data_IF_518508461415
#
_entry.id   IF_518508461415
#
_cell.length_a   1.000
_cell.length_b   1.000
_cell.length_c   1.000
_cell.angle_alpha   90.00
_cell.angle_beta   90.00
_cell.angle_gamma   90.00
#
_symmetry.space_group_name_H-M   'P 1'
#
loop_
_entity.id
_entity.type
_entity.pdbx_description
1 polymer ?
#
# COMPACT_ATOMS: atom_id res chain seq x y z
N UNK A 1 -25.54 11.70 -9.99
CA UNK A 1 -24.50 13.36 -10.26
C UNK A 1 -23.38 12.57 -10.70
N UNK A 2 -22.99 12.41 -11.96
CA UNK A 2 -21.65 12.16 -13.13
C UNK A 2 -20.51 12.61 -12.13
N UNK A 3 -20.02 11.63 -11.22
CA UNK A 3 -18.78 12.21 -10.20
C UNK A 3 -17.54 12.59 -11.66
N UNK A 4 -17.40 13.58 -11.66
CA UNK A 4 -16.02 13.77 -12.59
C UNK A 4 -14.78 12.92 -11.90
N UNK A 5 -14.19 13.05 -13.04
CA UNK A 5 -12.76 11.89 -12.88
C UNK A 5 -12.05 13.06 -11.98
N UNK A 6 -10.72 12.21 -11.94
CA UNK A 6 -9.54 12.80 -10.92
C UNK A 6 -9.08 13.81 -11.62
N UNK A 7 -8.73 14.00 -13.20
CA UNK A 7 -7.74 14.48 -14.15
C UNK A 7 -6.34 14.45 -14.02
N UNK A 8 -5.95 13.03 -13.60
CA UNK A 8 -4.86 12.11 -13.55
C UNK A 8 -4.94 10.81 -13.08
N UNK A 9 -3.64 9.86 -13.70
CA UNK A 9 -3.83 8.61 -13.55
C UNK A 9 -3.69 8.00 -12.56
N UNK A 10 -4.67 7.83 -11.74
CA UNK A 10 -4.13 7.06 -10.48
C UNK A 10 -3.50 5.75 -10.46
N UNK A 11 -2.84 5.35 -9.34
CA UNK A 11 -2.05 4.09 -9.43
C UNK A 11 -2.59 3.21 -8.11
N UNK A 12 -2.66 4.00 -7.31
CA UNK A 12 -3.73 3.69 -5.73
C UNK A 12 -4.37 4.39 -5.05
N UNK A 13 -5.15 3.89 -4.00
CA UNK A 13 -5.95 4.66 -3.07
C UNK A 13 -5.61 3.94 -1.88
N UNK A 14 -5.24 4.87 -0.96
CA UNK A 14 -4.45 4.73 0.86
C UNK A 14 -5.97 5.10 1.58
N UNK A 15 -6.71 4.07 2.11
CA UNK A 15 -7.51 4.30 2.77
C UNK A 15 -7.47 4.54 3.71
N UNK A 16 -8.60 5.47 4.46
CA UNK A 16 -8.97 5.58 6.04
C UNK A 16 -10.23 5.86 6.19
N UNK A 17 -10.47 6.29 7.58
CA UNK A 17 -12.14 5.63 7.92
C UNK A 17 -12.58 6.72 7.39
N UNK A 18 -12.69 7.96 7.24
CA UNK A 18 -13.38 8.64 6.60
C UNK A 18 -12.92 9.85 5.49
N UNK A 19 -11.86 9.14 4.84
CA UNK A 19 -11.05 10.31 4.26
C UNK A 19 -10.02 9.07 3.31
N UNK A 20 -9.84 9.30 1.70
CA UNK A 20 -9.69 8.42 1.64
C UNK A 20 -8.36 9.34 1.00
N UNK A 21 -7.21 8.36 0.46
CA UNK A 21 -5.95 9.54 -0.47
C UNK A 21 -5.79 8.65 -1.88
N UNK A 22 -5.62 9.23 -3.02
CA UNK A 22 -5.96 8.64 -4.24
C UNK A 22 -4.49 9.54 -4.82
N UNK A 23 -3.52 8.49 -5.07
CA UNK A 23 -2.06 8.31 -5.48
C UNK A 23 -2.44 8.41 -7.13
N UNK A 24 -1.45 9.46 -7.63
CA UNK A 24 -0.90 9.36 -9.06
C UNK A 24 0.38 8.96 -9.00
N UNK A 25 0.82 8.63 -10.54
CA UNK A 25 1.86 7.84 -11.15
C UNK A 25 3.09 8.82 -10.99
N UNK A 26 2.97 10.01 -10.80
CA UNK A 26 3.56 11.09 -10.99
C UNK A 26 3.87 12.09 -10.05
N UNK A 27 3.64 11.24 -8.74
CA UNK A 27 2.94 12.13 -7.47
C UNK A 27 1.65 13.04 -7.09
N UNK A 28 1.00 12.90 -7.82
CA UNK A 28 -0.32 13.41 -7.96
C UNK A 28 -0.68 12.94 -6.52
N UNK A 29 -1.68 13.62 -5.58
CA UNK A 29 -1.98 13.54 -4.64
C UNK A 29 -3.67 14.29 -4.45
N UNK A 30 -4.91 13.28 -4.01
CA UNK A 30 -6.12 14.35 -3.99
C UNK A 30 -6.64 13.66 -2.23
N UNK A 31 -7.17 14.14 -1.97
CA UNK A 31 -8.33 13.38 -0.46
C UNK A 31 -9.58 13.34 -1.28
N UNK A 32 -10.19 12.19 -0.85
CA UNK A 32 -11.47 11.75 -1.03
C UNK A 32 -12.10 11.23 0.41
N UNK A 33 -13.39 11.51 -0.26
CA UNK A 33 -14.36 11.42 1.17
C UNK A 33 -14.62 10.01 1.10
N UNK A 34 -15.52 9.45 1.84
CA UNK A 34 -16.20 7.78 1.98
C UNK A 34 -16.78 7.23 0.81
N UNK A 35 -17.00 7.99 -0.35
CA UNK A 35 -18.24 7.87 -1.42
C UNK A 35 -16.94 7.49 -2.70
N UNK A 36 -15.49 8.45 -2.34
CA UNK A 36 -15.07 8.63 -3.60
C UNK A 36 -15.24 10.32 -4.03
N UNK A 37 -15.64 10.76 -3.57
CA UNK A 37 -16.00 12.03 -4.01
C UNK A 37 -14.79 12.53 -3.41
N UNK A 38 -13.95 13.92 -4.91
CA UNK A 38 -12.99 14.43 -4.45
C UNK A 38 -13.16 15.90 -3.48
N UNK A 39 -12.51 15.65 -2.56
CA UNK A 39 -12.98 17.17 -1.74
C UNK A 39 -12.51 18.35 -1.57
N UNK A 40 -10.99 18.06 -2.08
CA UNK A 40 -10.10 18.87 -2.56
C UNK A 40 -9.89 19.10 -4.00
N UNK A 41 -8.59 20.27 -4.43
CA UNK A 41 -8.05 20.16 -5.69
C UNK A 41 -6.71 19.37 -5.63
N UNK A 42 -6.12 18.79 -7.03
CA UNK A 42 -4.91 17.53 -6.75
C UNK A 42 -4.20 18.49 -6.77
N UNK A 43 -3.08 17.86 -6.06
CA UNK A 43 -1.90 18.46 -5.38
C UNK A 43 -0.75 17.59 -5.53
N UNK A 44 0.68 18.52 -5.73
CA UNK A 44 1.86 17.17 -6.36
C UNK A 44 2.63 18.06 -4.57
N UNK A 45 2.68 17.87 -3.18
CA UNK A 45 3.01 18.51 -2.14
C UNK A 45 4.94 18.27 -2.60
N UNK A 46 5.50 17.16 -2.98
CA UNK A 46 6.93 16.71 -2.95
C UNK A 46 6.73 16.70 -4.71
N UNK A 47 8.16 16.91 -5.62
CA UNK A 47 8.42 16.62 -7.08
C UNK A 47 8.90 14.96 -7.12
N UNK A 48 8.63 14.40 -6.20
CA UNK A 48 8.65 12.45 -6.44
C UNK A 48 7.75 11.54 -6.90
N UNK A 49 7.46 10.56 -7.25
CA UNK A 49 6.69 9.46 -7.49
C UNK A 49 6.72 8.94 -5.69
N UNK A 50 5.23 8.92 -5.20
CA UNK A 50 5.09 8.17 -4.20
C UNK A 50 5.26 6.46 -4.00
N UNK A 51 5.79 6.17 -3.58
CA UNK A 51 5.51 4.46 -3.41
C UNK A 51 4.99 4.06 -2.73
N UNK A 52 4.62 4.23 -1.04
CA UNK A 52 3.58 3.52 -0.83
C UNK A 52 3.36 4.64 0.76
N UNK A 53 1.87 4.28 1.29
CA UNK A 53 1.43 5.27 2.31
C UNK A 53 0.24 4.47 2.80
N UNK A 54 0.26 5.65 4.03
CA UNK A 54 -1.01 4.87 5.38
C UNK A 54 -2.01 5.91 5.35
N UNK A 55 -3.24 5.53 5.46
CA UNK A 55 -4.23 6.87 6.67
C UNK A 55 -4.39 7.06 7.55
N UNK A 56 -3.92 7.45 8.45
CA UNK A 56 -4.15 7.33 9.67
C UNK A 56 -5.72 8.44 10.01
N UNK A 57 -5.71 8.20 11.55
CA UNK A 57 -7.13 9.11 12.06
C UNK A 57 -7.08 10.45 11.34
N UNK A 58 -5.89 11.57 11.60
CA UNK A 58 -5.96 12.30 11.31
C UNK A 58 -4.84 12.85 10.05
N UNK A 59 -4.40 12.16 9.53
CA UNK A 59 -3.09 12.35 8.81
C UNK A 59 -2.65 11.19 8.36
N UNK A 60 -2.57 11.51 6.99
CA UNK A 60 -1.57 10.41 5.45
C UNK A 60 -0.25 10.70 5.37
N UNK A 61 0.09 9.55 5.67
CA UNK A 61 1.83 9.59 5.97
C UNK A 61 2.40 8.07 4.93
N UNK A 62 3.29 8.89 4.08
CA UNK A 62 3.59 8.25 2.89
C UNK A 62 5.06 8.30 2.46
N UNK A 63 5.39 7.24 2.07
CA UNK A 63 7.02 7.71 0.93
C UNK A 63 7.16 8.37 -0.30
N UNK A 64 7.55 8.85 -0.58
CA UNK A 64 8.14 9.40 -1.76
C UNK A 64 10.30 8.86 -2.46
N UNK A 65 10.33 8.90 -3.32
CA UNK A 65 10.96 8.48 -3.66
C UNK A 65 11.63 8.78 -4.92
N UNK A 66 13.11 9.40 -5.40
CA UNK A 66 13.51 10.06 -6.78
C UNK A 66 14.99 8.87 -6.77
N UNK A 67 14.97 8.42 -7.14
CA UNK A 67 15.60 7.49 -7.96
C UNK A 67 17.02 7.75 -8.30
N UNK A 68 16.61 9.24 -9.25
CA UNK A 68 18.06 9.77 -10.19
C UNK A 68 18.89 10.40 -9.11
N UNK A 69 18.46 10.97 -8.42
CA UNK A 69 18.82 11.82 -6.92
C UNK A 69 19.51 10.92 -5.86
N UNK A 70 18.89 9.31 -5.74
CA UNK A 70 19.08 8.73 -4.47
C UNK A 70 18.24 9.54 -2.93
N UNK A 71 17.37 10.53 -3.41
CA UNK A 71 16.36 10.78 -2.05
C UNK A 71 15.38 9.60 -2.23
N UNK A 72 15.21 9.64 -0.82
CA UNK A 72 14.18 8.72 -0.21
C UNK A 72 13.57 9.69 1.22
N UNK A 73 11.86 10.01 1.44
CA UNK A 73 11.56 10.45 1.88
C UNK A 73 10.30 10.25 2.75
N UNK A 74 10.24 9.98 3.91
CA UNK A 74 8.83 9.88 4.43
C UNK A 74 7.93 11.58 5.24
N UNK A 75 7.36 11.87 5.31
CA UNK A 75 6.44 12.30 5.59
C UNK A 75 4.90 12.39 5.86
N UNK A 76 4.17 13.22 6.91
CA UNK A 76 2.99 13.24 7.58
C UNK A 76 2.54 14.50 6.76
N UNK A 77 1.41 14.24 5.80
CA UNK A 77 0.29 15.39 5.74
C UNK A 77 -1.12 15.29 6.58
N UNK A 78 -1.03 16.72 7.00
CA UNK A 78 -3.09 16.51 8.00
C UNK A 78 -3.71 16.33 6.61
N UNK A 79 -5.10 15.59 7.53
CA UNK A 79 -6.34 15.30 6.38
C UNK A 79 -7.17 16.56 6.33
N UNK A 80 -6.90 17.21 7.90
CA UNK A 80 -7.51 18.86 7.60
C UNK A 80 -7.18 20.13 6.94
N UNK A 81 -7.83 20.52 5.83
CA UNK A 81 -7.59 21.72 5.67
C UNK A 81 -7.02 21.23 4.17
N UNK A 82 -6.54 21.91 2.95
CA UNK A 82 -6.03 21.96 2.00
C UNK A 82 -5.10 21.90 1.75
N UNK A 83 -4.45 20.67 1.05
CA UNK A 83 -2.75 20.41 0.60
C UNK A 83 -2.67 21.78 -0.06
N UNK A 84 -1.35 21.80 0.12
CA UNK A 84 -0.74 22.79 -1.50
C UNK A 84 0.47 22.00 -2.32
N UNK A 85 0.69 22.85 -3.40
CA UNK A 85 1.76 22.14 -4.29
C UNK A 85 2.80 22.94 -3.50
N UNK A 86 3.58 21.84 -3.49
CA UNK A 86 5.24 21.85 -2.77
C UNK A 86 6.55 22.45 -4.17
N UNK A 87 7.93 22.15 -3.85
CA UNK A 87 8.91 22.81 -4.63
C UNK A 87 8.93 21.83 -5.93
N UNK A 88 8.96 22.07 -7.14
CA UNK A 88 9.62 21.60 -8.66
C UNK A 88 10.72 20.83 -8.35
N UNK A 89 10.74 19.73 -9.47
CA UNK A 89 11.79 18.90 -9.91
C UNK A 89 13.33 19.57 -9.95
N UNK A 90 12.95 20.78 -10.62
CA UNK A 90 14.51 21.67 -10.64
C UNK A 90 15.11 21.97 -8.87
N UNK A 91 14.04 22.25 -8.17
CA UNK A 91 14.48 22.76 -7.01
C UNK A 91 15.10 21.27 -6.24
N UNK A 92 14.39 20.52 -6.26
CA UNK A 92 15.03 19.14 -5.78
C UNK A 92 15.85 19.10 -6.23
N UNK A 93 16.68 19.13 -7.64
CA UNK A 93 18.22 18.94 -8.02
C UNK A 93 19.06 19.80 -7.64
N UNK A 94 18.56 21.08 -7.58
CA UNK A 94 19.22 21.89 -6.91
C UNK A 94 19.66 21.44 -5.19
N UNK A 95 18.44 21.33 -4.79
CA UNK A 95 18.73 20.73 -3.15
C UNK A 95 19.49 19.95 -3.09
N UNK A 96 19.56 18.89 -3.85
CA UNK A 96 20.03 17.70 -3.73
C UNK A 96 22.10 17.59 -3.98
N UNK A 97 21.88 18.90 -5.04
CA UNK A 97 23.80 19.32 -5.22
C UNK A 97 24.02 19.96 -3.88
N UNK A 98 23.38 21.16 -3.19
CA UNK A 98 23.74 22.02 -2.38
C UNK A 98 23.58 21.29 -0.78
N UNK A 99 22.91 20.12 -0.33
CA UNK A 99 22.68 19.30 0.57
C UNK A 99 22.07 19.64 1.54
N UNK A 100 20.75 21.36 1.03
CA UNK A 100 19.70 21.53 1.51
C UNK A 100 19.01 20.32 1.33
N UNK A 101 17.65 19.83 2.30
CA UNK A 101 17.09 18.71 1.83
C UNK A 101 15.91 19.65 1.98
N UNK A 102 14.67 19.59 1.10
CA UNK A 102 13.66 20.49 0.75
C UNK A 102 13.03 19.45 1.29
N UNK A 103 11.87 19.80 1.64
CA UNK A 103 10.20 19.02 2.33
C UNK A 103 9.29 19.26 1.56
N UNK A 104 8.06 18.07 1.67
CA UNK A 104 7.10 18.04 1.51
C UNK A 104 6.48 19.43 1.61
N UNK A 105 5.49 19.87 0.92
CA UNK A 105 4.90 21.22 1.14
C UNK A 105 3.79 20.58 2.46
N UNK A 106 3.57 21.91 3.45
CA UNK A 106 2.49 21.34 4.42
C UNK A 106 2.50 20.09 4.98
N UNK A 107 3.90 19.27 5.32
CA UNK A 107 4.04 18.61 5.84
C UNK A 107 4.09 18.82 7.81
N UNK A 108 3.41 18.07 8.65
CA UNK A 108 3.04 17.67 9.80
C UNK A 108 4.93 17.79 10.84
N UNK A 109 5.72 16.94 9.85
CA UNK A 109 7.01 16.01 9.87
C UNK A 109 7.37 15.62 8.51
N UNK A 110 8.93 15.75 8.55
CA UNK A 110 9.60 15.43 7.76
C UNK A 110 10.81 14.48 8.28
N UNK A 111 11.28 13.41 7.25
CA UNK A 111 12.55 12.64 7.56
C UNK A 111 13.08 12.12 5.80
N UNK A 112 14.39 12.29 5.87
CA UNK A 112 15.18 11.70 4.78
C UNK A 112 15.23 10.63 5.60
N UNK A 113 15.31 9.39 4.44
CA UNK A 113 15.66 8.37 5.10
C UNK A 113 17.06 7.47 4.37
N UNK A 114 17.72 6.98 4.85
CA UNK A 114 19.22 6.31 4.35
C UNK A 114 19.13 5.66 3.56
N UNK A 115 18.17 4.80 3.71
CA UNK A 115 17.36 3.53 2.14
C UNK A 115 16.53 3.82 1.59
N UNK A 116 15.94 3.10 0.54
CA UNK A 116 14.99 2.83 -0.09
C UNK A 116 13.82 2.26 1.17
N UNK A 117 12.80 2.88 1.20
CA UNK A 117 11.54 1.85 1.44
C UNK A 117 11.17 1.25 0.77
N UNK A 118 10.47 0.43 1.10
CA UNK A 118 10.01 -1.12 1.15
C UNK A 118 8.37 -1.01 1.23
N UNK A 119 7.90 -1.30 2.17
CA UNK A 119 6.28 -1.47 2.95
C UNK A 119 6.27 -0.71 4.09
N UNK A 120 5.14 -0.14 4.62
CA UNK A 120 4.12 0.59 5.14
C UNK A 120 3.38 0.08 5.85
N UNK A 121 2.61 -0.29 6.94
CA UNK A 121 1.47 -0.89 7.49
C UNK A 121 0.85 0.20 8.33
N UNK A 122 -0.03 -0.04 8.61
CA UNK A 122 -0.72 1.10 10.38
C UNK A 122 -0.96 -0.03 11.18
N UNK A 123 -0.82 0.09 12.31
CA UNK A 123 -1.18 -0.50 13.43
C UNK A 123 -1.72 0.28 14.78
N UNK A 124 -3.02 0.17 14.85
CA UNK A 124 -3.62 1.22 15.32
C UNK A 124 -3.69 2.42 14.76
N UNK A 125 -3.14 3.77 15.63
CA UNK A 125 -2.36 5.05 15.29
C UNK A 125 -1.03 4.99 14.63
N UNK A 126 -0.47 4.27 15.10
CA UNK A 126 1.29 3.74 14.99
C UNK A 126 0.95 3.48 13.50
N UNK A 127 2.71 3.61 13.24
CA UNK A 127 3.26 3.53 11.81
C UNK A 127 4.46 2.34 11.57
N UNK A 128 4.13 0.81 11.27
CA UNK A 128 5.48 0.21 11.13
C UNK A 128 5.72 0.15 9.24
N UNK A 129 7.26 0.05 9.31
CA UNK A 129 8.01 0.44 7.91
C UNK A 129 9.09 -0.33 7.76
N UNK A 130 9.25 -0.53 6.44
CA UNK A 130 10.54 -1.33 6.67
C UNK A 130 11.59 -0.71 5.17
N UNK A 131 13.02 -0.97 5.49
CA UNK A 131 13.48 0.04 4.49
C UNK A 131 14.46 -1.21 3.84
N UNK A 132 15.36 -1.11 2.26
CA UNK A 132 15.86 -2.16 1.89
C UNK A 132 17.22 -2.21 2.63
N UNK A 133 17.43 -3.16 3.09
CA UNK A 133 19.29 -3.36 3.48
C UNK A 133 19.19 -2.90 5.14
N UNK A 134 18.01 -2.33 5.51
CA UNK A 134 17.69 -1.97 6.89
C UNK A 134 16.63 -3.10 7.33
N UNK A 135 16.31 -2.30 9.18
CA UNK A 135 15.18 -3.29 9.66
C UNK A 135 13.72 -2.85 9.35
N UNK A 136 13.00 -3.33 10.80
CA UNK A 136 11.61 -3.08 10.12
C UNK A 136 11.58 -2.08 11.86
N UNK A 137 10.52 -0.30 11.34
CA UNK A 137 10.68 0.33 12.45
C UNK A 137 9.04 0.89 12.95
N UNK A 138 9.08 0.92 14.08
CA UNK A 138 7.95 0.88 14.46
C UNK A 138 7.68 2.71 15.31
N UNK A 139 6.72 3.75 14.60
CA UNK A 139 7.04 5.06 15.07
C UNK A 139 5.61 5.35 15.35
N UNK A 140 5.57 6.09 16.49
CA UNK A 140 4.28 6.93 16.68
C UNK A 140 4.11 7.81 15.45
N UNK A 141 2.45 8.78 15.66
CA UNK A 141 2.25 9.74 14.52
C UNK A 141 2.68 10.74 14.67
N UNK A 142 4.07 11.20 15.42
CA UNK A 142 4.92 12.54 15.78
C UNK A 142 5.85 11.89 15.05
N UNK A 143 6.08 10.92 14.63
CA UNK A 143 7.87 10.01 13.85
C UNK A 143 8.86 9.88 15.02
N UNK A 144 8.05 9.67 16.19
CA UNK A 144 8.96 9.02 17.57
C UNK A 144 8.95 7.96 17.48
N UNK A 145 10.12 6.85 17.67
CA UNK A 145 10.31 5.47 17.61
C UNK A 145 10.34 5.25 18.54
N UNK A 146 9.34 3.76 18.26
CA UNK A 146 8.42 3.20 19.45
C UNK A 146 9.06 1.92 20.02
N UNK A 147 10.33 1.25 18.61
CA UNK A 147 11.01 0.14 18.27
C UNK A 147 11.20 -0.53 16.93
N UNK A 148 12.55 -0.94 17.05
CA UNK A 148 13.41 -1.24 15.79
C UNK A 148 13.88 -2.91 16.15
N UNK A 149 13.11 -3.49 14.94
CA UNK A 149 13.46 -4.60 14.85
C UNK A 149 14.43 -5.16 13.35
N UNK A 150 15.05 -6.21 13.58
CA UNK A 150 15.94 -6.81 12.47
C UNK A 150 15.24 -7.15 11.39
N UNK A 151 15.29 -7.20 9.94
CA UNK A 151 14.48 -7.72 9.24
C UNK A 151 14.82 -8.90 9.02
N UNK A 152 13.07 -9.41 8.96
CA UNK A 152 12.79 -10.80 8.98
C UNK A 152 13.60 -11.56 7.73
N UNK A 153 14.60 -13.13 8.09
CA UNK A 153 15.29 -13.26 7.21
C UNK A 153 14.89 -14.71 6.85
N UNK A 154 14.13 -15.35 5.69
CA UNK A 154 13.85 -16.94 5.38
C UNK A 154 14.77 -17.81 5.24
N UNK A 155 15.30 -18.40 5.62
CA UNK A 155 16.60 -19.47 5.38
C UNK A 155 16.07 -20.19 3.94
N UNK A 156 14.93 -20.61 3.70
CA UNK A 156 14.40 -21.04 2.49
C UNK A 156 14.52 -20.17 1.61
N UNK A 157 14.69 -19.49 1.27
CA UNK A 157 14.33 -18.04 0.22
C UNK A 157 15.99 -17.95 -0.14
N UNK A 158 16.44 -17.51 1.06
CA UNK A 158 18.02 -16.73 0.81
C UNK A 158 18.79 -17.67 0.09
N UNK A 159 18.70 -18.83 -0.02
CA UNK A 159 19.85 -19.56 -1.19
C UNK A 159 19.23 -19.71 -2.06
N UNK A 160 18.35 -18.94 -2.76
CA UNK A 160 18.16 -18.93 -4.22
C UNK A 160 18.49 -17.67 -4.81
N UNK A 161 19.27 -16.62 -4.56
CA UNK A 161 19.94 -15.58 -4.84
C UNK A 161 18.77 -14.55 -5.12
N UNK A 162 17.40 -14.82 -5.23
CA UNK A 162 16.66 -13.79 -5.58
C UNK A 162 16.64 -12.24 -4.50
N UNK A 163 17.07 -11.54 -4.43
CA UNK A 163 16.08 -10.21 -3.93
C UNK A 163 14.54 -10.44 -3.39
N UNK A 164 14.72 -10.68 -2.03
CA UNK A 164 13.25 -11.19 -1.39
C UNK A 164 12.53 -9.29 -1.18
N UNK A 165 12.22 -9.19 -1.66
CA UNK A 165 11.65 -7.74 -1.20
C UNK A 165 9.95 -7.70 -0.20
N UNK A 166 10.23 -6.95 0.76
CA UNK A 166 9.25 -6.76 1.99
C UNK A 166 8.30 -5.75 1.03
N UNK A 167 6.74 -6.80 0.42
CA UNK A 167 6.18 -6.11 -0.12
C UNK A 167 4.48 -5.48 0.67
N UNK A 168 4.10 -5.81 1.77
CA UNK A 168 3.36 -5.97 2.47
C UNK A 168 3.56 -5.36 4.18
N UNK A 169 2.77 -4.88 4.97
CA UNK A 169 2.94 -4.90 6.27
C UNK A 169 1.31 -4.52 6.64
N UNK A 170 0.88 -5.90 7.59
CA UNK A 170 -0.83 -5.66 7.78
C UNK A 170 -0.77 -5.82 9.26
N UNK A 171 -1.66 -5.28 10.09
CA UNK A 171 -1.88 -5.34 11.31
C UNK A 171 -3.11 -6.67 11.44
N UNK A 172 -2.83 -7.71 11.73
CA UNK A 172 -4.01 -9.16 12.29
C UNK A 172 -4.22 -9.87 13.41
N UNK A 173 -4.72 -10.81 13.88
CA UNK A 173 -4.98 -11.06 15.27
C UNK A 173 -3.44 -11.60 15.95
N UNK A 174 -3.25 -12.08 14.87
CA UNK A 174 -1.56 -12.85 15.66
C UNK A 174 -0.41 -11.94 15.67
N UNK A 175 -0.74 -10.49 15.82
CA UNK A 175 0.50 -9.77 15.67
C UNK A 175 0.35 -8.47 14.01
N UNK A 176 2.06 -7.94 13.65
CA UNK A 176 2.61 -7.29 12.83
C UNK A 176 2.95 -8.26 11.93
N UNK A 177 1.73 -8.88 10.53
CA UNK A 177 2.69 -9.74 10.31
C UNK A 177 3.40 -8.68 8.76
N UNK A 178 4.31 -8.95 8.42
CA UNK A 178 5.04 -9.16 7.23
C UNK A 178 5.55 -10.03 5.87
N UNK A 179 4.76 -9.56 5.27
CA UNK A 179 5.24 -10.42 3.84
C UNK A 179 6.06 -10.05 2.75
N UNK A 180 6.68 -10.75 2.32
CA UNK A 180 7.66 -10.65 1.74
C UNK A 180 6.87 -11.42 -0.07
N UNK A 181 7.97 -11.05 -1.49
CA UNK A 181 7.84 -10.87 -2.53
C UNK A 181 7.64 -12.89 -2.75
N UNK A 182 8.83 -13.05 -2.53
CA UNK A 182 9.05 -14.74 -2.55
C UNK A 182 8.24 -15.54 -1.35
N UNK A 183 6.82 -15.46 -1.01
CA UNK A 183 6.20 -15.76 -0.19
C UNK A 183 6.20 -16.03 1.61
N UNK A 184 7.69 -15.23 1.74
CA UNK A 184 7.88 -15.38 3.00
C UNK A 184 6.74 -14.47 3.92
N UNK A 185 6.39 -15.11 5.29
CA UNK A 185 5.85 -14.32 5.81
C UNK A 185 6.21 -14.35 7.64
N UNK A 186 6.00 -12.98 8.00
CA UNK A 186 6.75 -12.94 9.66
C UNK A 186 5.73 -12.24 10.65
N UNK A 187 5.60 -12.56 11.63
CA UNK A 187 4.86 -12.19 12.57
C UNK A 187 5.43 -11.52 13.57
N UNK A 188 5.39 -10.19 13.67
CA UNK A 188 5.90 -9.59 14.78
C UNK A 188 5.13 -9.14 15.94
N UNK A 189 5.31 -9.43 17.35
CA UNK A 189 5.02 -8.48 18.09
C UNK A 189 4.43 -7.11 18.11
N UNK A 190 3.49 -6.27 17.95
CA UNK A 190 2.94 -5.02 18.30
C UNK A 190 4.01 -3.99 19.43
N UNK A 191 4.30 -4.87 20.37
CA UNK A 191 4.57 -3.96 21.90
C UNK A 191 6.39 -3.90 21.37
N UNK A 192 6.84 -4.79 20.52
CA UNK A 192 8.50 -4.58 21.14
C UNK A 192 9.42 -4.73 19.40
N UNK A 193 8.37 -5.53 18.56
CA UNK A 193 8.73 -5.97 17.02
C UNK A 193 9.49 -7.42 17.26
N UNK A 194 9.54 -7.89 18.54
CA UNK A 194 10.23 -9.59 18.46
C UNK A 194 8.92 -10.68 17.49
N UNK A 195 9.79 -11.22 17.42
CA UNK A 195 9.60 -12.42 16.40
C UNK A 195 8.58 -13.39 16.91
N UNK A 196 7.60 -13.69 16.20
CA UNK A 196 6.99 -14.64 17.03
C UNK A 196 6.61 -15.82 16.03
N UNK A 197 6.44 -15.38 14.67
CA UNK A 197 6.65 -16.55 14.14
C UNK A 197 7.18 -16.37 12.57
N UNK A 198 8.13 -17.05 11.78
CA UNK A 198 8.15 -17.14 10.73
C UNK A 198 7.97 -18.19 9.68
N UNK A 199 7.16 -18.01 8.08
CA UNK A 199 7.18 -19.05 7.32
C UNK A 199 7.17 -18.93 6.11
N UNK A 200 7.61 -20.06 5.43
CA UNK A 200 7.47 -19.43 3.98
C UNK A 200 6.26 -20.37 3.07
N UNK A 201 5.59 -19.43 2.44
CA UNK A 201 4.23 -20.12 1.52
C UNK A 201 4.94 -20.89 0.27
N UNK A 202 4.28 -22.12 -0.03
CA UNK A 202 4.67 -23.16 -1.18
C UNK A 202 3.76 -22.44 -2.53
N UNK A 203 4.36 -20.98 -3.08
CA UNK A 203 3.49 -20.47 -4.06
C UNK A 203 4.09 -20.90 -5.32
N UNK A 204 3.77 -21.12 -6.27
CA UNK A 204 4.61 -20.70 -8.03
C UNK A 204 4.51 -19.77 -8.27
N UNK A 205 4.16 -18.47 -7.99
CA UNK A 205 4.34 -17.09 -7.88
C UNK A 205 4.73 -15.77 -7.47
N UNK A 206 5.11 -14.75 -7.36
CA UNK A 206 5.08 -14.10 -6.39
C UNK A 206 3.95 -13.22 -5.99
N UNK A 207 4.10 -12.89 -4.67
CA UNK A 207 3.01 -11.56 -3.82
C UNK A 207 3.27 -10.54 -4.75
N UNK A 208 2.37 -9.80 -4.83
CA UNK A 208 2.73 -8.52 -4.88
C UNK A 208 1.58 -7.89 -3.84
N UNK A 209 1.09 -7.98 -2.99
CA UNK A 209 0.08 -7.09 -2.21
C UNK A 209 -0.48 -8.80 -1.53
N UNK A 210 -0.98 -7.70 0.39
CA UNK A 210 -1.35 -8.64 1.23
C UNK A 210 -2.61 -7.99 1.72
N UNK A 211 -3.55 -8.20 1.80
CA UNK A 211 -5.25 -7.97 2.31
C UNK A 211 -5.41 -9.01 3.52
N UNK A 212 -5.95 -8.07 5.18
CA UNK A 212 -6.30 -8.65 5.69
C UNK A 212 -7.86 -8.42 6.11
N UNK A 213 -8.82 -9.40 6.07
CA UNK A 213 -10.13 -9.24 6.58
C UNK A 213 -9.97 -9.91 8.20
N UNK A 214 -11.13 -9.30 9.46
CA UNK A 214 -10.88 -9.92 10.38
C UNK A 214 -12.39 -11.32 10.22
N UNK A 215 -13.08 -11.47 9.03
CA UNK A 215 -14.18 -12.82 9.04
C UNK A 215 -13.75 -13.15 7.57
N UNK A 216 -12.56 -12.57 6.61
CA UNK A 216 -12.69 -13.03 5.39
C UNK A 216 -10.99 -13.90 5.44
N UNK A 217 -10.20 -14.20 6.09
CA UNK A 217 -9.10 -14.23 6.45
C UNK A 217 -7.98 -12.96 5.63
N UNK A 218 -7.03 -13.85 5.26
CA UNK A 218 -6.02 -13.24 3.72
C UNK A 218 -6.22 -13.65 2.53
N UNK A 219 -6.42 -12.78 1.57
CA UNK A 219 -5.99 -12.43 0.59
C UNK A 219 -5.05 -11.95 -0.01
N UNK A 220 -4.11 -12.92 -0.42
CA UNK A 220 -2.68 -12.60 -1.39
C UNK A 220 -2.80 -12.32 -2.87
N UNK A 221 -2.70 -11.36 -3.47
CA UNK A 221 -2.12 -11.11 -4.54
C UNK A 221 -1.55 -11.97 -5.95
N UNK A 222 -1.04 -12.41 -6.48
CA UNK A 222 0.16 -12.65 -7.02
C UNK A 222 0.09 -12.06 -8.33
N UNK A 223 0.98 -12.02 -9.20
CA UNK A 223 1.77 -11.43 -10.36
C UNK A 223 0.84 -11.72 -11.55
N UNK A 224 1.16 -13.13 -11.38
CA UNK A 224 0.76 -13.59 -12.96
C UNK A 224 -0.87 -14.07 -13.00
N UNK A 225 -1.47 -13.28 -12.12
CA UNK A 225 -3.43 -13.55 -12.18
C UNK A 225 -3.66 -14.43 -11.14
N UNK A 226 -3.45 -14.92 -10.02
CA UNK A 226 -3.88 -15.77 -9.26
C UNK A 226 -4.37 -15.18 -8.43
N UNK A 227 -4.84 -15.35 -7.00
CA UNK A 227 -4.59 -15.09 -5.63
C UNK A 227 -4.92 -16.17 -4.84
N UNK A 228 -4.28 -16.29 -3.74
CA UNK A 228 -4.01 -17.47 -2.73
C UNK A 228 -5.19 -16.45 -1.59
N UNK A 229 -5.59 -17.63 -0.67
CA UNK A 229 -6.46 -17.19 0.83
C UNK A 229 -6.11 -18.23 1.49
N UNK A 230 -5.94 -17.88 2.76
CA UNK A 230 -5.95 -18.37 3.88
C UNK A 230 -6.54 -17.91 4.93
N UNK A 231 -7.09 -18.80 6.16
CA UNK A 231 -8.05 -18.42 7.41
C UNK A 231 -6.72 -17.39 8.29
N UNK A 232 -5.34 -17.93 8.48
CA UNK A 232 -4.40 -17.56 9.33
C UNK A 232 -3.47 -17.45 8.68
N UNK A 233 -2.55 -16.61 9.34
CA UNK A 233 -0.94 -16.90 8.56
C UNK A 233 -0.18 -18.25 8.72
N UNK A 234 -1.02 -19.16 9.39
CA UNK A 234 -0.18 -20.25 9.70
C UNK A 234 -0.97 -21.52 8.81
N UNK A 235 -2.12 -21.14 7.80
CA UNK A 235 -2.73 -22.46 7.47
C UNK A 235 -1.74 -22.00 5.85
N UNK A 236 -2.13 -23.72 4.89
CA UNK A 236 -1.86 -23.38 4.06
C UNK A 236 -2.98 -22.61 2.71
N UNK A 237 -1.76 -22.09 1.73
CA UNK A 237 -3.23 -20.79 0.58
C UNK A 237 -3.71 -22.24 0.18
N UNK A 238 -4.67 -21.48 0.01
CA UNK A 238 -6.42 -22.34 -1.34
C UNK A 238 -5.54 -21.04 -2.91
N UNK A 239 -4.60 -21.58 -3.58
CA UNK A 239 -5.04 -21.06 -4.50
C UNK A 239 -5.70 -20.86 -6.10
N UNK A 240 -6.72 -19.59 -6.32
CA UNK A 240 -7.18 -19.29 -7.07
C UNK A 240 -6.83 -18.69 -8.37
N UNK A 241 -7.13 -18.82 -9.26
CA UNK A 241 -7.29 -18.20 -10.99
C UNK A 241 -8.23 -16.98 -10.71
N UNK A 242 -7.79 -15.62 -11.44
CA UNK A 242 -8.68 -14.63 -11.64
C UNK A 242 -8.56 -14.19 -12.61
N UNK A 243 -8.09 -14.96 -13.94
CA UNK A 243 -8.33 -14.17 -15.58
C UNK A 243 -7.17 -13.16 -15.80
N UNK A 244 -6.59 -12.72 -15.01
CA UNK A 244 -5.42 -11.79 -14.52
C UNK A 244 -4.97 -10.77 -13.41
N UNK A 245 -3.88 -10.11 -13.16
CA UNK A 245 -3.11 -9.67 -12.41
C UNK A 245 -4.44 -8.59 -11.55
N UNK A 246 -4.79 -8.94 -10.18
CA UNK A 246 -5.51 -8.21 -8.78
C UNK A 246 -4.56 -7.33 -8.91
N UNK A 247 -5.38 -5.98 -8.66
CA UNK A 247 -4.31 -4.71 -8.03
C UNK A 247 -5.28 -4.20 -6.87
N UNK A 248 -6.47 -4.28 -6.97
CA UNK A 248 -6.98 -4.48 -5.52
C UNK A 248 -8.10 -5.31 -4.66
N UNK A 249 -8.33 -5.71 -3.81
CA UNK A 249 -9.08 -6.50 -3.48
C UNK A 249 -9.72 -6.22 -2.14
N UNK A 250 -11.39 -6.39 -1.58
CA UNK A 250 -11.67 -6.09 -0.31
C UNK A 250 -12.45 -7.29 0.16
N UNK A 251 -12.71 -7.30 1.16
CA UNK A 251 -14.20 -8.40 1.77
C UNK A 251 -15.00 -7.49 2.22
N UNK A 252 -16.14 -7.64 1.81
CA UNK A 252 -17.55 -6.46 2.04
C UNK A 252 -18.31 -7.18 3.35
N UNK A 253 -18.01 -8.22 3.69
CA UNK A 253 -18.52 -8.30 4.93
C UNK A 253 -19.47 -9.84 5.02
N UNK A 254 -18.92 -10.26 3.40
CA UNK A 254 -19.61 -11.30 2.87
C UNK A 254 -18.26 -12.53 2.15
N UNK A 255 -18.01 -11.68 1.01
CA UNK A 255 -17.41 -12.20 0.44
C UNK A 255 -16.32 -11.44 0.16
N UNK A 256 -15.29 -11.94 -1.01
CA UNK A 256 -14.06 -11.17 -1.22
C UNK A 256 -14.39 -10.88 -2.63
N UNK A 257 -13.95 -9.34 -2.77
CA UNK A 257 -14.13 -8.63 -4.00
C UNK A 257 -12.79 -7.96 -4.66
N UNK A 258 -12.40 -8.45 -6.19
CA UNK A 258 -11.42 -7.78 -6.29
C UNK A 258 -11.60 -6.69 -7.74
N UNK A 259 -10.55 -5.85 -7.91
CA UNK A 259 -10.55 -5.61 -9.51
C UNK A 259 -9.17 -5.44 -9.96
N UNK A 260 -8.54 -5.21 -10.98
CA UNK A 260 -7.61 -5.36 -11.61
C UNK A 260 -7.12 -5.36 -13.23
N UNK A 261 -6.40 -6.15 -13.88
CA UNK A 261 -6.06 -5.88 -15.01
C UNK A 261 -7.43 -6.02 -16.07
N UNK A 262 -7.80 -5.48 -15.99
CA UNK A 262 -9.15 -5.60 -17.08
C UNK A 262 -10.51 -6.54 -16.72
N UNK A 263 -10.44 -6.62 -15.53
CA UNK A 263 -11.68 -7.22 -14.93
C UNK A 263 -11.62 -7.14 -13.36
N UNK A 264 -13.24 -7.05 -13.37
CA UNK A 264 -13.75 -7.09 -11.76
C UNK A 264 -13.87 -8.96 -11.27
N UNK A 265 -13.64 -9.51 -9.93
CA UNK A 265 -14.12 -10.66 -9.62
C UNK A 265 -14.38 -10.37 -8.06
N UNK A 266 -14.96 -11.63 -7.55
CA UNK A 266 -15.25 -11.89 -6.59
C UNK A 266 -15.54 -13.43 -6.25
N UNK A 267 -15.15 -13.54 -4.91
CA UNK A 267 -15.55 -15.21 -4.69
C UNK A 267 -16.52 -15.39 -3.99
N UNK A 268 -17.80 -16.19 -4.56
CA UNK A 268 -19.10 -16.68 -4.12
C UNK A 268 -19.07 -18.29 -3.92
N UNK A 269 -19.54 -18.50 -2.92
CA UNK A 269 -19.52 -20.30 -2.53
C UNK A 269 -18.55 -20.98 -2.84
N UNK A 270 -17.03 -20.51 -2.81
CA UNK A 270 -16.19 -21.38 -3.18
C UNK A 270 -15.74 -20.99 -4.58
N UNK A 271 -16.71 -20.13 -5.58
CA UNK A 271 -16.51 -20.29 -6.99
C UNK A 271 -15.83 -18.57 -7.31
N UNK A 272 -15.01 -18.34 -7.97
CA UNK A 272 -14.42 -17.36 -8.45
C UNK A 272 -15.51 -17.02 -10.11
N UNK A 273 -15.42 -15.77 -9.39
CA UNK A 273 -16.84 -15.27 -10.44
C UNK A 273 -15.87 -14.05 -11.15
N UNK A 274 -15.19 -13.91 -12.41
CA UNK A 274 -15.17 -12.69 -13.12
C UNK A 274 -15.83 -12.02 -14.14
N UNK A 275 -15.86 -10.77 -14.39
CA UNK A 275 -16.25 -9.93 -14.99
C UNK A 275 -15.30 -9.08 -16.15
N UNK A 276 -15.11 -9.09 -17.09
CA UNK A 276 -14.21 -8.10 -17.91
C UNK A 276 -14.79 -6.76 -17.62
N UNK A 277 -13.48 -5.82 -18.09
CA UNK A 277 -14.00 -4.40 -18.21
C UNK A 277 -12.93 -4.03 -18.81
N UNK A 278 -13.32 -3.14 -19.64
CA UNK A 278 -12.55 -2.09 -21.39
C UNK A 278 -11.17 -1.73 -20.37
N UNK A 279 -10.94 -0.79 -18.97
CA UNK A 279 -9.90 -0.44 -18.28
C UNK A 279 -9.29 -1.25 -16.83
N UNK A 280 -8.43 -0.80 -16.92
CA UNK A 280 -7.45 -1.29 -15.72
C UNK A 280 -8.71 -0.38 -14.30
N UNK A 281 -8.87 -1.40 -13.33
CA UNK A 281 -9.84 -1.14 -12.24
C UNK A 281 -8.03 -1.33 -11.22
N UNK A 282 -8.32 0.09 -10.68
CA UNK A 282 -6.85 0.66 -9.71
C UNK A 282 -7.38 0.17 -8.20
N UNK A 283 -8.58 0.51 -8.22
CA UNK A 283 -9.10 0.34 -6.11
C UNK A 283 -10.57 0.39 -6.73
N UNK A 284 -11.31 -0.24 -5.47
CA UNK A 284 -12.51 -0.52 -5.38
C UNK A 284 -13.03 0.39 -4.12
N UNK A 285 -13.82 1.33 -4.02
CA UNK A 285 -14.70 2.13 -3.12
C UNK A 285 -15.85 2.30 -3.47
N UNK A 286 -16.92 2.26 -2.12
CA UNK A 286 -17.76 2.43 -2.32
C UNK A 286 -18.67 1.96 -3.42
N UNK A 287 -19.01 0.14 -4.05
CA UNK A 287 -19.02 -0.60 -4.77
C UNK A 287 -18.60 0.19 -6.07
N UNK A 288 -17.98 0.75 -6.51
CA UNK A 288 -17.53 1.79 -7.74
C UNK A 288 -15.86 1.23 -7.68
N UNK A 289 -15.43 1.32 -8.83
CA UNK A 289 -14.15 0.66 -9.39
C UNK A 289 -13.33 2.76 -9.45
N UNK A 290 -12.32 2.49 -9.15
CA UNK A 290 -11.53 3.96 -9.59
C UNK A 290 -10.51 3.04 -10.74
N UNK A 291 -10.72 3.40 -11.92
CA UNK A 291 -9.63 2.94 -13.18
C UNK A 291 -9.03 3.80 -13.56
N UNK A 292 -7.63 3.42 -14.58
CA UNK A 292 -6.26 3.63 -14.48
C UNK A 292 -6.13 5.37 -15.38
N UNK A 293 -7.19 5.69 -15.89
CA UNK A 293 -7.71 7.01 -16.63
C UNK A 293 -8.17 7.70 -15.48
N UNK A 294 -8.54 7.61 -14.48
CA UNK A 294 -8.52 8.31 -13.54
C UNK A 294 -10.38 8.75 -13.36
N UNK A 295 -11.51 8.01 -13.70
CA UNK A 295 -12.42 7.76 -13.93
C UNK A 295 -13.09 6.74 -12.46
N UNK A 296 -14.31 6.93 -12.53
CA UNK A 296 -15.27 5.75 -11.74
C UNK A 296 -16.51 5.10 -12.48
N UNK A 297 -16.28 3.87 -12.56
CA UNK A 297 -16.81 3.25 -13.06
C UNK A 297 -17.97 2.16 -12.05
N UNK A 298 -19.20 1.37 -12.42
CA UNK A 298 -19.24 0.11 -11.46
C UNK A 298 -18.89 -1.35 -11.39
N UNK A 299 -18.60 -1.54 -10.34
CA UNK A 299 -18.05 -2.57 -10.07
C UNK A 299 -19.09 -3.70 -10.74
N UNK A 300 -18.43 -4.54 -11.11
CA UNK A 300 -18.70 -5.54 -12.53
C UNK A 300 -19.68 -6.76 -12.01
N UNK A 301 -18.81 -7.50 -11.01
CA UNK A 301 -18.82 -8.98 -10.71
C UNK A 301 -19.80 -9.03 -9.17
#
# INVERSE_FOLDING_TARGET
>A
MDQKGLGFPPCRIDRGEQVHVAIGTQGEMVKLGATGQQMEPVRRPFPAPIMEGVTLTDRWVGFWVEREFREARMAALPLEGDWIDGPGRDDLRLSSLAGDGIQPAGAIWHRILDAEPMAIGRVGDDIVFSTLGGGVYMIDSEAREIWRAQRPVWPEISPLGVQDLLISIVECPEGIAIWSQAGGVAVLDPGDGSLLSLRVLELDDKITNAVYAKDGGWLLMLHGGAIALLGGVGDNPEVLQTGGPVLDARYDGAEWKWTGWRHDGRLSGGRVLTVSRDEVGVAILDGRVMTNDGEWSGYSA
#
